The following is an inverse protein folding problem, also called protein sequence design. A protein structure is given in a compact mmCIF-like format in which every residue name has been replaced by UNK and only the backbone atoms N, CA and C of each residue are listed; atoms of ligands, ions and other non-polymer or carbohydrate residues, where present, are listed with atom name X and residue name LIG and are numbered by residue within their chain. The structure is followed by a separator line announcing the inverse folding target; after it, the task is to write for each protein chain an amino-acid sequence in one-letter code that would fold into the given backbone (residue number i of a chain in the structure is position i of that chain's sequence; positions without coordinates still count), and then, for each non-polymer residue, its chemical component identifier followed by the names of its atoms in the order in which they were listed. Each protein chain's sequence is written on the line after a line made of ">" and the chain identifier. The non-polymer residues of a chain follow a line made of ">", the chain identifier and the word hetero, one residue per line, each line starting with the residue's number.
data_IF_410963810744
#
_entry.id   IF_410963810744
#
_cell.length_a   1.000
_cell.length_b   1.000
_cell.length_c   1.000
_cell.angle_alpha   90.00
_cell.angle_beta   90.00
_cell.angle_gamma   90.00
#
_symmetry.space_group_name_H-M   'P 1'
#
loop_
_entity.id
_entity.type
_entity.pdbx_description
1 polymer ?
#
# COMPACT_ATOMS: atom_id res chain seq x y z
N UNK A 1 24.28 4.16 -9.74
CA UNK A 1 23.66 4.79 -10.08
C UNK A 1 22.64 5.23 -8.97
N UNK A 2 21.94 5.91 -8.23
CA UNK A 2 20.86 5.68 -7.47
C UNK A 2 19.89 5.95 -8.58
N UNK A 3 18.60 5.39 -8.45
CA UNK A 3 16.96 5.44 -9.53
C UNK A 3 16.67 7.13 -8.72
N UNK A 4 16.15 7.62 -9.77
CA UNK A 4 15.58 8.77 -9.45
C UNK A 4 13.99 8.79 -9.08
N UNK A 5 14.07 7.25 -9.12
CA UNK A 5 12.49 6.89 -8.71
C UNK A 5 12.83 5.59 -8.31
N UNK A 6 12.71 5.98 -6.61
CA UNK A 6 13.37 4.84 -5.73
C UNK A 6 12.73 3.18 -6.03
N UNK A 7 13.27 2.52 -6.09
CA UNK A 7 12.99 0.84 -5.88
C UNK A 7 13.53 0.18 -4.97
N UNK A 8 12.43 -0.30 -3.64
CA UNK A 8 12.94 -0.45 -2.48
C UNK A 8 12.59 -2.06 -2.47
N UNK A 9 13.56 -3.16 -2.06
CA UNK A 9 13.17 -5.04 -2.27
C UNK A 9 12.93 -4.97 -0.67
N UNK A 10 11.65 -5.41 -0.45
CA UNK A 10 11.63 -5.69 1.02
C UNK A 10 11.31 -7.34 1.34
N UNK A 11 11.92 -7.86 0.33
CA UNK A 11 11.80 -9.61 0.36
C UNK A 11 12.38 -10.23 1.40
N UNK A 12 13.30 -9.86 1.26
CA UNK A 12 14.20 -10.68 2.43
C UNK A 12 13.60 -9.92 3.81
N UNK A 13 13.33 -8.76 3.88
CA UNK A 13 12.75 -8.24 5.58
C UNK A 13 11.29 -9.41 5.61
N UNK A 14 10.46 -9.85 4.65
CA UNK A 14 9.20 -10.10 4.65
C UNK A 14 9.02 -11.70 5.22
N UNK A 15 10.25 -12.39 4.49
CA UNK A 15 10.55 -14.01 4.63
C UNK A 15 11.54 -14.09 5.17
N UNK A 16 12.24 -13.08 5.66
CA UNK A 16 13.22 -13.25 7.48
C UNK A 16 12.47 -14.54 8.35
N UNK A 17 13.10 -15.05 9.04
CA UNK A 17 12.34 -15.96 9.71
C UNK A 17 12.89 -15.46 11.22
N UNK A 18 12.65 -14.40 11.30
CA UNK A 18 13.02 -14.13 12.68
C UNK A 18 11.31 -14.22 14.00
N UNK A 19 12.42 -14.58 14.79
CA UNK A 19 11.11 -14.32 16.33
C UNK A 19 10.14 -13.42 16.51
N UNK A 20 10.72 -12.26 16.37
CA UNK A 20 10.09 -11.56 17.06
C UNK A 20 9.39 -10.27 15.33
N UNK A 21 8.28 -9.29 16.40
CA UNK A 21 7.61 -8.64 15.59
C UNK A 21 8.81 -7.55 14.54
N UNK A 22 8.70 -7.38 13.81
CA UNK A 22 9.31 -6.09 12.77
C UNK A 22 8.21 -5.31 11.91
N UNK A 23 9.66 -3.82 11.88
CA UNK A 23 8.94 -2.83 11.16
C UNK A 23 9.70 -1.99 10.44
N UNK A 24 9.40 -1.67 9.09
CA UNK A 24 10.33 -0.73 8.63
C UNK A 24 9.93 -0.05 7.91
N UNK A 25 10.43 1.63 7.42
CA UNK A 25 9.61 2.27 6.13
C UNK A 25 10.88 2.14 5.11
N UNK A 26 10.32 2.08 3.98
CA UNK A 26 11.05 2.00 2.27
C UNK A 26 10.98 2.59 2.39
N UNK A 27 10.12 3.61 1.78
CA UNK A 27 9.98 4.72 1.38
C UNK A 27 9.37 6.27 2.50
N UNK A 28 10.53 7.38 2.68
CA UNK A 28 10.18 8.29 3.61
C UNK A 28 10.81 9.63 2.60
N UNK A 29 10.49 10.32 3.54
CA UNK A 29 11.69 11.65 3.59
C UNK A 29 12.67 11.74 2.64
N UNK A 30 13.91 10.43 3.19
CA UNK A 30 14.93 10.40 2.37
C UNK A 30 14.87 9.81 1.22
N UNK A 31 14.00 9.78 0.65
CA UNK A 31 12.92 9.31 -0.84
C UNK A 31 12.27 10.92 -1.58
N UNK A 32 12.49 11.68 -0.98
CA UNK A 32 11.62 13.02 -1.47
C UNK A 32 10.24 12.74 -1.12
N UNK A 33 9.13 11.66 -0.29
CA UNK A 33 7.90 11.47 -0.35
C UNK A 33 8.14 12.27 1.25
N UNK A 34 6.24 13.15 1.06
CA UNK A 34 5.69 13.48 1.72
C UNK A 34 5.42 12.56 2.74
N UNK A 35 4.64 11.31 2.31
CA UNK A 35 4.45 10.22 3.05
C UNK A 35 4.95 9.19 3.09
N UNK A 36 5.17 8.73 4.71
CA UNK A 36 5.61 7.07 4.84
C UNK A 36 5.11 6.24 4.78
N UNK A 37 5.82 5.82 3.56
CA UNK A 37 5.03 3.48 3.64
C UNK A 37 5.79 2.72 4.33
N UNK A 38 5.44 1.99 4.76
CA UNK A 38 5.97 1.33 6.03
C UNK A 38 5.38 -0.48 5.92
N UNK A 39 6.16 -1.24 6.03
CA UNK A 39 5.91 -2.79 6.63
C UNK A 39 6.02 -3.08 7.07
N UNK A 40 4.89 -3.88 8.35
CA UNK A 40 5.18 -4.18 9.17
C UNK A 40 4.64 -6.18 9.60
N UNK A 41 5.76 -6.83 10.12
CA UNK A 41 5.54 -8.09 10.31
C UNK A 41 5.31 -8.71 11.71
N UNK A 42 3.77 -8.74 11.82
CA UNK A 42 3.67 -9.41 13.42
C UNK A 42 3.95 -10.96 13.16
N UNK A 43 4.33 -11.40 14.57
CA UNK A 43 3.92 -12.64 15.03
C UNK A 43 3.09 -13.18 15.53
N UNK A 44 2.93 -14.58 15.67
CA UNK A 44 1.81 -14.99 16.38
C UNK A 44 1.64 -14.84 17.54
N UNK A 45 0.22 -14.33 17.95
CA UNK A 45 0.33 -13.61 19.57
C UNK A 45 0.73 -13.03 19.89
N UNK A 46 1.93 -12.24 19.36
CA UNK A 46 2.87 -10.88 20.07
C UNK A 46 1.42 -9.66 20.74
N UNK A 47 1.81 -9.43 21.42
CA UNK A 47 1.14 -8.65 22.35
C UNK A 47 1.99 -6.68 21.71
N UNK A 48 1.31 -6.27 20.92
CA UNK A 48 2.08 -5.03 20.74
C UNK A 48 1.83 -3.62 21.61
N UNK A 49 2.53 -2.56 21.99
CA UNK A 49 1.84 -1.66 22.74
C UNK A 49 0.80 -1.08 21.86
N UNK A 50 -0.63 -0.13 22.81
CA UNK A 50 -1.42 0.87 22.22
C UNK A 50 -0.39 1.85 22.05
N UNK A 51 -0.88 2.65 20.49
CA UNK A 51 -0.18 3.32 19.63
C UNK A 51 -1.20 4.40 19.40
N UNK A 52 -0.93 5.75 19.26
CA UNK A 52 -1.58 6.50 18.35
C UNK A 52 -0.45 7.75 17.41
N UNK A 53 -0.80 8.26 16.54
CA UNK A 53 -0.36 9.16 15.69
C UNK A 53 -1.38 10.43 15.95
N UNK A 54 -0.14 11.82 16.25
CA UNK A 54 -0.81 12.49 16.65
C UNK A 54 -1.18 13.84 15.46
N UNK A 55 -0.06 13.51 14.70
CA UNK A 55 0.07 14.38 13.43
C UNK A 55 -0.53 13.98 11.86
N UNK A 56 -0.88 12.38 11.97
CA UNK A 56 -0.75 12.16 10.51
C UNK A 56 -2.30 10.72 10.10
N UNK A 57 -2.96 10.68 9.64
CA UNK A 57 -3.73 9.68 9.76
C UNK A 57 -2.75 8.09 8.99
N UNK A 58 -3.18 6.98 9.47
CA UNK A 58 -2.90 5.68 8.61
C UNK A 58 -3.66 5.33 8.15
N UNK A 59 -3.58 4.57 7.07
CA UNK A 59 -3.61 3.90 5.89
C UNK A 59 -2.92 2.65 5.78
N UNK A 60 -3.60 1.61 5.93
CA UNK A 60 -3.14 0.31 5.81
C UNK A 60 -3.96 -0.95 5.34
N UNK A 61 -3.19 -1.88 4.91
CA UNK A 61 -3.87 -3.02 4.40
C UNK A 61 -3.01 -4.63 4.86
N UNK A 62 -4.04 -5.34 5.18
CA UNK A 62 -3.92 -6.74 5.77
C UNK A 62 -3.17 -7.41 4.46
N UNK A 63 -1.76 -7.83 3.58
CA UNK A 63 -1.82 -8.83 2.50
C UNK A 63 -1.49 -10.27 3.21
N UNK A 64 -0.92 -10.46 4.60
CA UNK A 64 -0.82 -12.25 5.13
C UNK A 64 -1.67 -12.34 6.15
N UNK A 65 -2.17 -13.29 6.61
CA UNK A 65 -2.59 -13.64 8.38
C UNK A 65 -4.09 -13.31 8.56
N UNK A 66 -4.22 -13.16 9.59
CA UNK A 66 -5.62 -12.76 10.58
C UNK A 66 -5.20 -11.62 11.84
N UNK A 67 -6.08 -11.99 12.33
CA UNK A 67 -6.42 -11.00 13.55
C UNK A 67 -7.08 -10.48 14.16
N UNK A 68 -6.51 -9.45 15.13
CA UNK A 68 -7.64 -8.56 15.51
C UNK A 68 -7.27 -7.22 15.47
N UNK A 69 -8.06 -6.28 14.98
CA UNK A 69 -7.75 -4.45 15.24
C UNK A 69 -8.41 -4.03 16.26
N UNK A 70 -7.46 -3.72 16.86
CA UNK A 70 -7.66 -2.86 18.11
C UNK A 70 -7.81 -1.26 17.58
N UNK A 71 -8.79 -0.14 17.47
CA UNK A 71 -9.31 0.87 17.30
C UNK A 71 -10.19 1.41 18.83
N UNK A 72 -9.42 2.60 19.80
CA UNK A 72 -10.13 2.97 20.85
C UNK A 72 -11.09 1.74 21.48
N UNK A 73 -11.89 1.86 21.92
CA UNK A 73 -12.28 0.28 23.14
C UNK A 73 -13.30 -0.22 21.62
N UNK A 74 -13.22 -0.23 19.99
CA UNK A 74 -13.61 -1.27 19.58
C UNK A 74 -12.24 -2.58 19.01
N UNK A 75 -12.90 -3.75 18.98
CA UNK A 75 -12.20 -4.54 18.54
C UNK A 75 -12.66 -5.64 17.46
N UNK A 76 -12.41 -5.52 16.30
CA UNK A 76 -12.75 -6.16 15.27
C UNK A 76 -11.93 -7.28 14.58
N UNK A 77 -12.35 -8.46 13.94
CA UNK A 77 -11.88 -9.55 13.21
C UNK A 77 -11.15 -8.72 12.04
N UNK A 78 -9.64 -8.99 12.06
CA UNK A 78 -9.32 -8.71 10.64
C UNK A 78 -8.67 -9.72 9.85
N UNK A 79 -9.11 -9.51 8.36
CA UNK A 79 -8.10 -10.73 7.40
C UNK A 79 -7.42 -10.43 6.13
N UNK A 80 -6.84 -11.06 5.53
CA UNK A 80 -6.77 -10.77 4.59
C UNK A 80 -7.49 -9.53 3.43
N UNK A 81 -6.91 -8.50 3.21
CA UNK A 81 -7.54 -7.88 2.04
C UNK A 81 -8.48 -6.64 3.02
N UNK A 82 -8.44 -6.44 4.66
CA UNK A 82 -8.86 -5.87 4.84
C UNK A 82 -7.79 -4.26 4.94
N UNK A 83 -8.80 -3.29 4.00
CA UNK A 83 -8.30 -1.66 4.53
C UNK A 83 -8.35 -0.97 5.49
N UNK A 84 -7.68 -0.34 5.78
CA UNK A 84 -7.86 0.40 7.45
C UNK A 84 -7.43 1.79 7.34
N UNK A 85 -8.29 2.76 7.49
CA UNK A 85 -7.95 4.05 7.90
C UNK A 85 -7.68 3.95 9.86
N UNK A 86 -6.81 5.01 9.87
CA UNK A 86 -6.93 5.26 11.72
C UNK A 86 -6.62 6.60 11.60
N UNK A 87 -7.93 7.38 11.87
CA UNK A 87 -7.80 8.98 11.90
C UNK A 87 -6.62 9.02 13.10
N UNK A 88 -5.69 10.51 12.82
CA UNK A 88 -4.94 11.02 13.95
C UNK A 88 -5.45 11.33 15.09
N UNK A 89 -5.21 10.91 16.32
CA UNK A 89 -5.10 11.13 17.50
C UNK A 89 -6.09 9.54 18.23
N UNK A 90 -6.56 8.95 17.14
CA UNK A 90 -6.85 7.38 17.49
C UNK A 90 -6.30 6.92 17.94
N UNK A 91 -6.12 6.01 19.00
CA UNK A 91 -5.55 4.90 19.92
C UNK A 91 -5.98 3.34 19.19
N UNK A 92 -4.51 3.34 18.86
CA UNK A 92 -4.81 1.65 17.75
C UNK A 92 -3.66 0.50 18.12
N UNK A 93 -3.90 -0.20 17.27
CA UNK A 93 -3.07 -1.65 17.78
C UNK A 93 -3.51 -2.82 16.56
N UNK A 94 -2.79 -4.09 16.33
CA UNK A 94 -2.76 -5.07 15.58
C UNK A 94 -2.46 -6.57 16.65
N UNK A 95 -3.23 -7.10 16.81
CA UNK A 95 -3.03 -8.66 17.02
C UNK A 95 -2.81 -9.77 16.05
N UNK A 96 -2.37 -9.98 16.03
CA UNK A 96 -1.96 -11.29 14.40
C UNK A 96 -2.33 -12.28 15.74
N UNK A 97 -3.19 -13.43 15.20
CA UNK A 97 -3.82 -14.39 15.58
C UNK A 97 -4.11 -15.64 14.63
N UNK A 98 -3.15 -15.21 13.61
CA UNK A 98 -2.22 -16.65 12.88
C UNK A 98 -1.65 -17.12 13.40
N UNK A 99 -1.51 -18.40 12.75
CA UNK A 99 -0.31 -19.40 13.56
C UNK A 99 1.29 -19.08 12.99
N UNK A 100 1.25 -18.58 11.46
CA UNK A 100 2.03 -18.15 10.94
C UNK A 100 2.48 -16.25 10.80
N UNK A 101 3.12 -15.68 10.37
CA UNK A 101 3.61 -14.10 10.47
C UNK A 101 2.82 -13.37 9.95
N UNK A 102 1.66 -12.46 10.33
CA UNK A 102 1.53 -11.84 9.39
C UNK A 102 2.37 -10.69 8.61
N UNK A 103 1.44 -10.17 7.74
CA UNK A 103 2.14 -8.88 6.68
C UNK A 103 0.90 -7.77 6.55
N UNK A 104 1.22 -6.33 7.31
CA UNK A 104 0.43 -5.39 6.67
C UNK A 104 1.52 -4.42 5.88
N UNK A 105 0.97 -3.96 4.62
CA UNK A 105 1.59 -2.71 4.14
C UNK A 105 0.60 -1.76 4.41
N UNK A 106 1.24 0.04 4.73
CA UNK A 106 0.69 0.91 5.46
C UNK A 106 1.43 2.35 4.90
N UNK A 107 0.46 3.31 4.90
CA UNK A 107 1.27 4.57 4.83
C UNK A 107 0.39 5.60 6.13
N UNK A 108 1.77 6.37 6.58
CA UNK A 108 1.52 7.70 7.25
C UNK A 108 1.48 9.26 6.45
N UNK A 109 0.00 9.13 6.51
CA UNK A 109 -0.58 10.08 5.25
C UNK A 109 0.19 11.94 5.71
N UNK A 110 1.02 12.51 5.14
CA UNK A 110 1.32 13.92 5.41
C UNK A 110 2.49 13.81 6.51
N UNK A 111 3.45 12.24 6.75
CA UNK A 111 4.29 12.37 7.31
C UNK A 111 5.48 11.65 6.73
N UNK A 112 6.54 12.50 6.50
CA UNK A 112 7.89 12.11 5.89
C UNK A 112 8.58 11.14 6.30
N UNK A 113 8.61 10.99 7.80
CA UNK A 113 9.29 10.13 8.88
C UNK A 113 8.07 9.64 10.10
N UNK A 114 8.63 8.43 11.20
CA UNK A 114 7.95 7.78 12.00
C UNK A 114 7.85 9.11 12.87
N UNK A 115 9.06 10.15 13.06
CA UNK A 115 8.63 11.02 14.06
C UNK A 115 7.65 12.11 13.74
N UNK A 116 7.71 12.36 12.68
CA UNK A 116 7.11 13.30 12.04
C UNK A 116 5.38 12.49 12.40
N UNK A 117 4.87 11.37 12.67
CA UNK A 117 3.36 11.26 12.49
C UNK A 117 3.06 11.49 14.32
N UNK A 118 4.45 11.70 15.17
CA UNK A 118 3.75 12.40 16.64
C UNK A 118 3.53 10.93 17.03
N UNK A 119 4.42 9.83 16.75
CA UNK A 119 4.02 8.26 17.56
C UNK A 119 3.80 8.72 19.44
N UNK A 120 2.78 8.42 19.98
CA UNK A 120 2.77 8.13 21.70
C UNK A 120 2.82 6.66 21.52
N UNK A 121 2.73 6.48 22.71
CA UNK A 121 2.57 4.89 22.76
C UNK A 121 2.03 4.63 24.38
N UNK A 122 1.43 3.91 24.32
CA UNK A 122 0.20 3.31 25.43
C UNK A 122 0.52 2.21 26.33
N UNK A 123 -0.59 1.95 26.99
CA UNK A 123 0.22 0.47 27.72
C UNK A 123 0.05 -0.97 26.49
N UNK A 124 0.95 -1.83 27.25
CA UNK A 124 0.47 -3.23 26.20
C UNK A 124 -0.87 -3.31 25.97
N UNK A 125 -0.85 -4.10 25.38
CA UNK A 125 -2.72 -4.70 24.86
C UNK A 125 -2.57 -6.27 25.37
N UNK A 126 -3.29 -6.52 26.36
CA UNK A 126 -3.71 -7.68 26.97
C UNK A 126 -4.47 -8.66 26.27
N UNK A 127 -4.84 -10.17 26.73
CA UNK A 127 -5.48 -10.56 26.34
C UNK A 127 -6.64 -10.75 26.41
N UNK A 128 -7.09 -9.60 28.02
CA UNK A 128 -8.26 -9.38 28.24
C UNK A 128 -8.92 -8.20 27.47
N UNK A 129 -8.04 -7.50 26.50
CA UNK A 129 -8.73 -6.80 25.70
C UNK A 129 -8.85 -7.41 24.25
N UNK A 130 -8.51 -8.35 23.99
CA UNK A 130 -8.96 -9.32 22.95
C UNK A 130 -10.19 -9.99 23.34
N UNK A 131 -10.32 -10.38 24.56
CA UNK A 131 -11.80 -10.67 24.62
C UNK A 131 -13.11 -10.38 24.83
N UNK A 132 -12.91 -9.13 24.24
CA UNK A 132 -13.82 -8.52 23.75
C UNK A 132 -14.19 -7.90 22.32
N UNK A 133 -15.06 -8.93 21.32
CA UNK A 133 -14.73 -8.32 20.28
C UNK A 133 -16.41 -7.89 20.47
N UNK A 134 -16.26 -6.69 20.03
CA UNK A 134 -17.27 -5.72 19.78
C UNK A 134 -17.12 -5.40 18.23
N UNK A 135 -18.56 -5.54 17.77
CA UNK A 135 -19.63 -5.00 16.35
C UNK A 135 -18.86 -3.91 15.93
N UNK A 136 -18.86 -4.27 14.44
CA UNK A 136 -18.96 -3.01 13.84
C UNK A 136 -19.77 -1.34 14.09
N UNK A 137 -18.22 -0.48 13.30
CA UNK A 137 -19.15 1.14 13.27
C UNK A 137 -18.85 1.91 14.60
N UNK A 138 -17.71 2.04 14.75
CA UNK A 138 -17.79 3.86 15.04
C UNK A 138 -15.97 4.32 15.45
N UNK A 139 -15.44 5.06 14.76
CA UNK A 139 -14.16 5.75 14.47
C UNK A 139 -13.34 5.15 13.81
N UNK A 140 -13.32 4.04 13.06
CA UNK A 140 -12.17 3.91 11.97
C UNK A 140 -13.01 3.27 11.01
N UNK A 141 -12.58 3.50 9.94
CA UNK A 141 -12.82 2.46 8.66
C UNK A 141 -12.70 1.33 8.30
N UNK A 142 -12.60 0.05 8.18
CA UNK A 142 -12.31 -0.61 7.88
C UNK A 142 -13.41 -1.62 6.66
N UNK A 143 -12.61 -1.89 5.60
CA UNK A 143 -13.55 -2.30 4.17
C UNK A 143 -12.59 -3.02 3.87
N UNK A 144 -13.11 -4.67 3.43
CA UNK A 144 -12.55 -5.70 3.08
C UNK A 144 -12.38 -5.19 1.47
N UNK A 145 -11.01 -5.17 0.70
CA UNK A 145 -10.89 -5.62 -1.08
C UNK A 145 -12.06 -6.40 -1.31
N UNK A 146 -12.88 -7.39 -1.06
CA UNK A 146 -13.18 -8.31 -1.93
C UNK A 146 -14.81 -7.54 -1.65
N UNK A 147 -15.44 -6.60 -0.87
CA UNK A 147 -16.70 -6.00 -0.71
C UNK A 147 -16.79 -4.79 -1.59
N UNK A 148 -15.59 -4.31 -2.30
CA UNK A 148 -15.07 -3.34 -3.12
C UNK A 148 -15.52 -3.24 -4.69
N UNK A 149 -16.36 -2.75 -4.84
CA UNK A 149 -16.42 -3.43 -6.96
C UNK A 149 -15.45 -2.72 -7.72
N UNK A 150 -15.05 -3.76 -8.47
CA UNK A 150 -14.10 -2.97 -9.34
C UNK A 150 -14.60 -1.73 -10.11
N UNK A 151 -13.54 -0.65 -10.18
CA UNK A 151 -13.42 0.41 -11.56
C UNK A 151 -13.48 0.13 -13.17
N UNK A 152 -14.26 0.26 -13.73
CA UNK A 152 -14.56 -0.11 -15.09
C UNK A 152 -12.90 1.08 -15.51
N UNK A 153 -11.63 0.35 -15.89
CA UNK A 153 -11.01 0.83 -16.33
C UNK A 153 -10.36 0.80 -18.26
N UNK A 154 -11.32 -0.73 -18.49
CA UNK A 154 -11.66 -0.44 -20.14
C UNK A 154 -11.99 0.25 -20.32
N UNK A 155 -12.02 1.66 -21.14
CA UNK A 155 -12.73 2.45 -21.46
C UNK A 155 -12.43 2.46 -23.41
N UNK A 156 -12.24 1.36 -23.52
CA UNK A 156 -12.16 0.89 -25.24
C UNK A 156 -10.75 1.32 -25.55
N UNK A 157 -9.66 1.11 -25.29
CA UNK A 157 -8.35 1.76 -26.02
C UNK A 157 -7.71 0.90 -24.92
N UNK A 158 -7.42 -0.57 -24.80
CA UNK A 158 -6.89 -1.47 -24.49
C UNK A 158 -6.15 -1.65 -23.00
N UNK A 159 -6.78 -0.94 -22.41
CA UNK A 159 -6.32 -1.30 -20.98
C UNK A 159 -6.66 -2.80 -20.20
N UNK A 160 -6.13 -3.31 -20.07
CA UNK A 160 -6.04 -4.56 -19.47
C UNK A 160 -5.94 -4.98 -17.86
N UNK A 161 -5.51 -4.00 -17.25
CA UNK A 161 -6.13 -3.77 -15.90
C UNK A 161 -7.55 -4.23 -15.31
N UNK A 162 -7.46 -5.34 -14.68
CA UNK A 162 -8.62 -6.18 -13.86
C UNK A 162 -8.46 -5.81 -13.10
N UNK A 163 -9.71 -5.85 -11.93
CA UNK A 163 -10.20 -5.66 -10.75
C UNK A 163 -9.46 -4.75 -9.93
N UNK A 164 -9.32 -3.78 -10.68
CA UNK A 164 -8.74 -2.09 -10.30
C UNK A 164 -9.93 -1.42 -9.17
N UNK A 165 -9.61 -1.80 -7.81
CA UNK A 165 -10.40 -1.18 -6.51
C UNK A 165 -10.06 -0.14 -5.78
N UNK A 166 -10.86 0.66 -5.17
CA UNK A 166 -10.34 2.48 -4.41
C UNK A 166 -11.26 2.05 -3.38
N UNK A 167 -10.64 1.53 -2.59
CA UNK A 167 -10.93 0.82 -0.80
C UNK A 167 -11.35 1.85 0.10
N UNK A 168 -10.42 2.65 -0.18
CA UNK A 168 -10.33 4.21 0.79
C UNK A 168 -9.76 5.59 -0.18
N UNK A 169 -11.02 6.23 0.03
CA UNK A 169 -10.64 7.58 -1.07
C UNK A 169 -11.13 8.92 -0.45
N UNK A 170 -11.82 9.61 -0.65
CA UNK A 170 -12.50 11.22 0.12
C UNK A 170 -13.96 10.41 0.13
N UNK A 171 -14.30 9.55 -0.26
CA UNK A 171 -15.66 9.07 0.32
C UNK A 171 -15.93 8.53 1.66
N UNK A 172 -14.56 7.88 2.25
CA UNK A 172 -14.30 7.67 3.26
C UNK A 172 -13.64 8.65 4.25
N UNK A 173 -13.47 10.09 3.77
CA UNK A 173 -12.80 11.02 4.64
C UNK A 173 -11.40 11.40 4.55
N UNK A 174 -11.04 10.02 3.49
CA UNK A 174 -9.32 10.43 3.34
C UNK A 174 -8.88 11.09 2.52
N UNK A 175 -7.64 12.20 2.61
CA UNK A 175 -7.15 12.94 1.75
C UNK A 175 -6.12 12.52 0.67
N UNK A 176 -5.72 11.21 0.47
CA UNK A 176 -5.37 10.14 0.09
C UNK A 176 -6.47 8.81 -0.79
N UNK A 177 -5.83 8.45 -1.67
CA UNK A 177 -6.58 7.11 -2.39
C UNK A 177 -5.81 5.83 -2.05
N UNK A 178 -6.50 4.89 -2.08
CA UNK A 178 -5.64 3.64 -1.85
C UNK A 178 -6.23 2.84 -2.72
N UNK A 179 -5.11 2.56 -3.31
CA UNK A 179 -6.10 1.44 -4.46
C UNK A 179 -5.49 0.08 -4.79
N UNK A 180 -5.62 -0.83 -5.42
CA UNK A 180 -5.60 -2.30 -5.44
C UNK A 180 -5.72 -2.59 -6.96
N UNK A 181 -5.00 -2.68 -8.19
CA UNK A 181 -4.96 -3.32 -9.40
C UNK A 181 -4.04 -4.55 -9.49
N UNK A 182 -4.74 -5.46 -10.55
CA UNK A 182 -4.09 -6.73 -10.67
C UNK A 182 -3.83 -6.43 -12.58
N UNK A 183 -2.83 -7.00 -13.23
CA UNK A 183 -2.16 -6.40 -14.54
C UNK A 183 -2.31 -7.98 -15.24
N UNK A 184 -3.34 -8.15 -15.72
CA UNK A 184 -3.21 -9.56 -16.50
C UNK A 184 -1.97 -10.01 -17.26
N UNK A 185 -1.75 -11.09 -17.29
CA UNK A 185 -0.86 -11.58 -18.84
C UNK A 185 -0.92 -10.49 -19.99
N UNK A 186 0.23 -10.21 -20.60
CA UNK A 186 -0.41 -9.28 -21.65
C UNK A 186 -1.00 -8.19 -21.84
N UNK A 187 -1.48 -7.01 -20.27
CA UNK A 187 -1.95 -6.18 -20.08
C UNK A 187 -1.26 -5.22 -21.03
N UNK A 188 -1.94 -4.06 -21.63
CA UNK A 188 -1.03 -3.00 -22.27
C UNK A 188 -1.37 -1.95 -21.31
N UNK A 189 -0.47 -1.63 -20.35
CA UNK A 189 0.08 -0.71 -19.55
C UNK A 189 0.02 0.58 -20.72
N UNK A 190 -0.87 2.23 -20.18
CA UNK A 190 -0.63 3.43 -20.84
C UNK A 190 0.37 3.71 -20.18
N UNK A 191 1.28 4.71 -21.14
CA UNK A 191 2.46 5.40 -20.28
C UNK A 191 1.26 6.81 -20.02
N UNK A 192 1.95 7.14 -18.79
CA UNK A 192 0.54 8.58 -18.18
C UNK A 192 1.58 8.82 -16.71
N UNK A 193 1.32 10.10 -16.01
CA UNK A 193 1.57 11.06 -15.05
C UNK A 193 0.38 11.44 -14.58
N UNK A 194 0.59 11.55 -13.11
CA UNK A 194 0.01 12.28 -12.21
C UNK A 194 0.76 13.34 -12.22
N UNK A 195 -0.31 15.14 -12.44
CA UNK A 195 0.17 16.11 -12.06
C UNK A 195 0.07 16.65 -11.00
N UNK A 196 -0.35 15.91 -9.93
CA UNK A 196 -1.14 16.91 -8.57
C UNK A 196 -0.51 15.48 -7.52
N UNK A 197 -0.18 14.58 -7.61
CA UNK A 197 0.06 13.85 -6.54
C UNK A 197 1.40 12.64 -6.85
N UNK A 198 2.55 12.33 -5.95
CA UNK A 198 3.18 11.38 -5.91
C UNK A 198 2.22 9.89 -6.05
N UNK A 199 2.58 9.06 -6.15
CA UNK A 199 2.33 7.67 -6.06
C UNK A 199 3.37 6.62 -5.56
N UNK A 200 3.16 5.90 -4.38
CA UNK A 200 3.67 4.70 -4.27
C UNK A 200 2.94 3.87 -3.72
N UNK A 201 3.80 2.44 -4.61
CA UNK A 201 2.84 1.35 -4.67
C UNK A 201 4.07 -0.08 -4.51
N UNK A 202 3.12 -0.61 -3.97
CA UNK A 202 3.85 -2.54 -3.38
C UNK A 202 3.09 -3.12 -4.30
N UNK A 203 4.28 -3.94 -4.63
CA UNK A 203 4.12 -5.56 -5.30
C UNK A 203 3.26 -6.42 -4.43
N UNK A 204 2.55 -7.29 -4.64
CA UNK A 204 1.75 -7.96 -3.61
C UNK A 204 2.61 -9.56 -4.26
N UNK A 205 2.47 -10.03 -5.63
CA UNK A 205 2.88 -10.62 -6.24
C UNK A 205 3.09 -10.75 -7.90
N UNK A 206 3.92 -11.43 -8.59
CA UNK A 206 4.07 -11.48 -9.89
C UNK A 206 5.11 -10.51 -10.15
N UNK A 207 5.65 -10.44 -11.39
CA UNK A 207 6.88 -10.12 -11.84
C UNK A 207 6.72 -9.26 -13.48
N UNK A 208 7.42 -7.95 -13.50
CA UNK A 208 7.01 -7.45 -14.81
C UNK A 208 8.43 -6.15 -14.96
N UNK A 209 8.41 -5.38 -15.92
CA UNK A 209 9.02 -4.36 -16.36
C UNK A 209 8.26 -2.79 -15.36
N UNK A 210 8.68 -2.00 -14.75
CA UNK A 210 8.69 -0.80 -14.95
C UNK A 210 8.92 -0.19 -15.78
N UNK A 211 8.52 1.20 -15.68
CA UNK A 211 9.24 2.66 -16.80
C UNK A 211 8.72 3.70 -15.38
N UNK A 212 10.11 4.65 -15.45
CA UNK A 212 9.83 6.06 -14.46
C UNK A 212 10.69 7.21 -15.46
N UNK A 213 9.80 7.98 -16.24
CA UNK A 213 11.43 8.81 -16.62
C UNK A 213 12.00 7.93 -17.86
N UNK A 214 13.45 8.26 -17.42
CA UNK A 214 14.25 7.18 -18.42
C UNK A 214 14.34 6.14 -17.94
N UNK A 215 14.20 5.65 -16.61
CA UNK A 215 14.70 4.29 -16.20
C UNK A 215 13.78 3.37 -16.33
N UNK A 216 14.20 1.72 -16.36
CA UNK A 216 13.54 0.72 -16.96
C UNK A 216 14.18 -0.19 -15.52
N UNK A 217 12.94 -1.05 -14.48
CA UNK A 217 13.65 -1.70 -13.75
C UNK A 217 12.75 -2.90 -14.05
N UNK A 218 13.17 -4.29 -13.35
CA UNK A 218 12.72 -5.25 -12.65
C UNK A 218 11.96 -5.38 -12.24
N UNK A 219 10.71 -5.54 -11.78
CA UNK A 219 9.88 -6.03 -10.54
C UNK A 219 9.15 -6.93 -10.33
N UNK A 220 8.52 -7.04 -8.93
CA UNK A 220 8.79 -8.59 -8.19
C UNK A 220 8.00 -8.71 -7.04
N UNK A 221 7.12 -9.52 -6.62
CA UNK A 221 6.58 -9.55 -5.03
C UNK A 221 7.78 -8.78 -4.34
N UNK A 222 7.71 -7.98 -3.37
CA UNK A 222 7.92 -7.52 -2.57
C UNK A 222 8.95 -6.22 -2.30
N UNK A 223 8.81 -5.71 -3.89
CA UNK A 223 8.95 -4.81 -4.32
C UNK A 223 7.83 -3.12 -3.66
N UNK A 224 8.59 -2.09 -2.87
CA UNK A 224 7.92 -0.83 -3.07
C UNK A 224 8.65 0.10 -4.39
N UNK A 225 7.42 0.80 -4.79
CA UNK A 225 8.24 1.78 -6.24
C UNK A 225 7.30 3.09 -5.91
N UNK A 226 8.67 4.10 -5.61
CA UNK A 226 7.83 5.44 -5.40
C UNK A 226 8.21 6.49 -6.67
N UNK A 227 7.22 6.98 -7.17
CA UNK A 227 6.93 8.22 -8.57
C UNK A 227 6.59 8.98 -7.87
N UNK A 228 7.33 10.00 -8.30
CA UNK A 228 7.34 11.66 -7.77
C UNK A 228 5.84 12.21 -8.61
N UNK A 229 5.46 13.03 -9.00
CA UNK A 229 4.25 13.72 -9.36
C UNK A 229 5.04 14.34 -10.82
N UNK A 230 4.19 14.26 -11.93
CA UNK A 230 4.74 14.85 -13.20
C UNK A 230 5.94 13.71 -13.96
N UNK A 231 6.25 12.48 -13.32
CA UNK A 231 6.87 11.51 -14.14
C UNK A 231 5.86 10.63 -14.59
N UNK A 232 6.51 10.40 -15.81
CA UNK A 232 5.50 9.68 -16.83
C UNK A 232 5.98 7.90 -16.49
N UNK A 233 5.22 7.67 -16.07
CA UNK A 233 5.27 5.71 -15.50
C UNK A 233 4.81 4.64 -16.67
N UNK A 234 4.73 3.86 -16.11
CA UNK A 234 4.07 2.51 -16.62
C UNK A 234 4.63 1.42 -15.92
N UNK A 235 3.85 0.08 -15.46
CA UNK A 235 4.07 -1.12 -15.17
C UNK A 235 3.61 -1.97 -16.57
N UNK A 236 4.36 -2.92 -16.67
CA UNK A 236 4.02 -3.58 -17.82
C UNK A 236 4.73 -5.32 -17.16
N UNK A 237 3.61 -6.16 -17.58
CA UNK A 237 3.57 -7.81 -16.93
C UNK A 237 4.18 -8.90 -17.73
N UNK A 238 5.61 -8.92 -18.16
CA UNK A 238 6.86 -9.96 -18.12
C UNK A 238 6.17 -11.43 -18.49
N UNK A 239 4.97 -11.85 -16.97
CA UNK A 239 4.19 -12.86 -17.26
C UNK A 239 3.29 -13.38 -18.74
N UNK A 240 3.52 -14.49 -18.97
CA UNK A 240 2.46 -15.14 -19.77
C UNK A 240 1.49 -15.59 -19.43
N UNK A 241 1.15 -15.92 -18.20
CA UNK A 241 0.16 -16.61 -17.31
C UNK A 241 -0.03 -16.33 -16.06
N UNK A 242 0.79 -15.40 -15.04
CA UNK A 242 0.27 -14.65 -13.93
C UNK A 242 0.20 -13.24 -13.75
N UNK A 243 -0.90 -12.79 -12.81
CA UNK A 243 -1.07 -11.58 -13.16
C UNK A 243 0.02 -10.81 -12.12
N UNK A 244 0.49 -9.11 -12.22
CA UNK A 244 1.29 -8.45 -10.99
C UNK A 244 -0.16 -8.23 -10.44
N UNK A 245 -0.11 -8.32 -9.28
CA UNK A 245 -0.62 -7.48 -7.97
C UNK A 245 -0.13 -6.79 -7.08
N UNK A 246 -0.81 -5.18 -7.25
CA UNK A 246 -0.42 -4.15 -6.92
C UNK A 246 -1.27 -3.85 -5.75
N UNK A 247 -0.87 -3.07 -4.44
CA UNK A 247 -1.46 -1.84 -3.48
C UNK A 247 -0.58 -0.91 -3.63
N UNK A 248 -1.48 0.45 -3.80
CA UNK A 248 -0.62 1.46 -3.49
C UNK A 248 -1.65 3.04 -3.56
N UNK A 249 -1.21 3.67 -2.86
CA UNK A 249 -1.56 5.47 -2.86
C UNK A 249 -1.10 6.63 -3.61
N UNK A 250 -2.11 6.89 -3.91
CA UNK A 250 -2.03 8.59 -4.17
C UNK A 250 -2.21 9.17 -3.80
N UNK A 251 -0.93 9.87 -3.22
CA UNK A 251 -0.58 10.63 -2.31
C UNK A 251 -0.95 12.16 -2.18
N UNK A 252 -2.27 12.42 -1.58
CA UNK A 252 -2.87 13.53 -0.91
C UNK A 252 -3.52 14.11 -2.32
N UNK A 253 -4.22 13.10 -3.19
CA UNK A 253 -5.27 12.97 -3.94
C UNK A 253 -6.45 11.87 -3.57
N UNK A 254 -7.35 12.35 -3.39
CA UNK A 254 -8.39 12.01 -2.61
C UNK A 254 -9.05 11.44 -3.79
N UNK A 255 -9.14 11.12 -4.84
CA UNK A 255 -10.09 10.65 -5.78
C UNK A 255 -8.70 10.23 -6.98
N UNK A 256 -9.23 9.03 -8.50
CA UNK A 256 -8.23 9.19 -9.17
C UNK A 256 -8.44 10.61 -10.02
N UNK A 257 -9.52 11.10 -10.13
CA UNK A 257 -9.75 12.61 -10.63
C UNK A 257 -8.95 13.55 -10.20
N UNK A 258 -9.08 13.53 -9.04
CA UNK A 258 -7.85 14.57 -8.16
C UNK A 258 -6.59 14.10 -8.54
N UNK A 259 -5.96 13.06 -8.97
CA UNK A 259 -4.33 12.57 -9.65
C UNK A 259 -3.86 13.57 -10.11
N UNK A 260 -4.47 14.41 -11.49
CA UNK A 260 -4.09 14.91 -12.63
C UNK A 260 -3.90 14.05 -13.44
N UNK A 261 -4.58 13.45 -13.53
CA UNK A 261 -3.84 11.91 -14.87
C UNK A 261 -3.81 12.59 -16.19
N UNK A 262 -2.38 12.32 -16.73
CA UNK A 262 -2.44 12.35 -17.99
C UNK A 262 -1.53 11.89 -19.04
N UNK A 263 -2.69 11.04 -19.93
CA UNK A 263 -2.22 10.15 -20.76
C UNK A 263 -1.14 10.78 -22.00
N UNK A 264 0.11 9.79 -21.77
CA UNK A 264 1.46 10.41 -22.78
C UNK A 264 1.21 8.98 -23.72
N UNK A 265 0.91 8.03 -24.12
CA UNK A 265 1.27 7.32 -25.13
C UNK A 265 1.07 5.61 -24.68
N UNK A 266 1.07 4.64 -25.88
CA UNK A 266 1.21 3.22 -25.31
C UNK A 266 2.14 3.34 -24.71
N UNK A 267 2.72 1.92 -24.18
CA UNK A 267 3.76 1.25 -24.04
C UNK A 267 4.54 0.66 -25.33
N UNK A 268 5.70 1.11 -25.88
CA UNK A 268 6.04 -0.20 -26.82
C UNK A 268 7.15 -0.88 -26.97
N UNK A 269 7.13 -1.25 -28.05
CA UNK A 269 8.64 -2.66 -27.98
C UNK A 269 9.89 -2.00 -27.56
N UNK A 270 10.17 -0.89 -28.06
CA UNK A 270 11.09 -0.19 -27.69
C UNK A 270 11.38 0.43 -25.95
N UNK A 271 10.54 0.62 -25.41
CA UNK A 271 9.88 0.87 -24.41
C UNK A 271 10.12 -0.45 -23.20
N UNK A 272 10.36 -1.28 -23.72
CA UNK A 272 10.10 -2.64 -23.12
C UNK A 272 11.65 -3.61 -23.20
N UNK A 273 12.82 -3.04 -23.99
CA UNK A 273 14.35 -3.16 -24.25
C UNK A 273 14.65 -2.69 -22.80
N UNK A 274 15.37 -3.51 -21.79
CA UNK A 274 16.28 -2.91 -21.44
C UNK A 274 17.13 -2.14 -20.95
N UNK A 275 17.28 -1.09 -21.06
CA UNK A 275 18.94 -0.42 -20.73
C UNK A 275 19.73 -1.06 -20.19
N UNK A 276 20.63 -1.53 -20.51
CA UNK A 276 22.05 -1.60 -20.05
C UNK A 276 22.61 -1.03 -20.28
N UNK A 277 22.50 0.06 -18.42
CA UNK A 277 23.18 1.07 -18.22
C UNK A 277 24.97 1.03 -17.85
#
# INVERSE_FOLDING_TARGET
>A
MSLIHPLIDVKEFVENNSCKSRFITPISGDQGSSTTAFCSVSMPHDLPHRHLHTSCDEISILIRGEGVYGLGDQRISARVGDCRVVPKGAEHFFVNESGEPSLMVGFFVGAEDVAATGIAYGDLVTKDDLATLRSEQDGGILINLGDVQPENMDQGDGWLITDFRLPISTRNGCSSTLFRARFMPGAVHKKHRHENCDEIYYIISGRGLAGAGSDRVEVRGGHFHFIHKGVEHWLHNLSDTEPIEVVGLYCGAGSVADTGYVYMGDVTPDDLKARTG
#
